data_IF_854036860046
#
_entry.id   IF_854036860046
#
_cell.length_a   1.000
_cell.length_b   1.000
_cell.length_c   1.000
_cell.angle_alpha   90.00
_cell.angle_beta   90.00
_cell.angle_gamma   90.00
#
_symmetry.space_group_name_H-M   'P 1'
#
loop_
_entity.id
_entity.type
_entity.pdbx_description
1 polymer ?
#
# COMPACT_ATOMS: atom_id res chain seq x y z
N UNK A 1 4.58 -10.18 -19.15
CA UNK A 1 4.53 -9.30 -19.75
C UNK A 1 4.43 -9.50 -21.21
N UNK A 2 4.84 -11.13 -21.29
CA UNK A 2 4.64 -11.78 -23.07
C UNK A 2 3.52 -13.36 -23.18
N UNK A 3 2.69 -12.59 -22.28
CA UNK A 3 1.85 -14.19 -22.09
C UNK A 3 0.02 -13.35 -22.18
N UNK A 4 -0.44 -14.05 -22.52
CA UNK A 4 -2.05 -13.64 -22.33
C UNK A 4 -2.29 -14.63 -21.85
N UNK A 5 -2.79 -14.51 -20.60
CA UNK A 5 -3.60 -15.04 -19.16
C UNK A 5 -5.65 -14.67 -18.96
N UNK A 6 -5.96 -15.49 -18.72
CA UNK A 6 -7.21 -15.56 -18.00
C UNK A 6 -7.01 -14.38 -17.58
N UNK A 7 -8.26 -13.62 -17.47
CA UNK A 7 -8.50 -12.72 -15.90
C UNK A 7 -8.52 -13.46 -14.69
N UNK A 8 -8.19 -13.13 -13.70
CA UNK A 8 -8.08 -13.87 -12.26
C UNK A 8 -9.36 -13.14 -11.80
N UNK A 9 -10.21 -13.12 -11.81
CA UNK A 9 -11.80 -12.14 -10.98
C UNK A 9 -11.37 -11.93 -9.48
N UNK A 10 -10.57 -12.57 -8.99
CA UNK A 10 -10.20 -12.61 -7.38
C UNK A 10 -9.06 -11.85 -7.15
N UNK A 11 -8.08 -11.62 -7.80
CA UNK A 11 -6.79 -11.21 -7.82
C UNK A 11 -6.92 -9.75 -7.81
N UNK A 12 -5.82 -9.34 -7.22
CA UNK A 12 -5.39 -7.43 -7.33
C UNK A 12 -5.23 -7.05 -8.88
N UNK A 13 -5.79 -6.11 -9.28
CA UNK A 13 -4.91 -5.91 -10.34
C UNK A 13 -3.69 -5.08 -10.11
N UNK A 14 -2.93 -5.74 -11.23
CA UNK A 14 -1.41 -4.74 -11.43
C UNK A 14 -1.12 -4.33 -12.53
N UNK A 15 0.00 -3.65 -12.56
CA UNK A 15 0.55 -3.32 -13.53
C UNK A 15 -0.34 -2.28 -14.11
N UNK A 16 -1.23 -1.48 -13.40
CA UNK A 16 -1.87 -0.18 -13.75
C UNK A 16 -1.03 1.00 -13.21
N UNK A 17 -1.02 2.25 -14.09
CA UNK A 17 -0.41 3.61 -13.71
C UNK A 17 -1.39 3.93 -12.70
N UNK A 18 -0.99 5.24 -11.82
CA UNK A 18 -1.56 6.25 -11.09
C UNK A 18 -2.59 6.66 -12.10
N UNK A 19 -2.31 7.32 -13.14
CA UNK A 19 -3.40 7.57 -14.16
C UNK A 19 -5.12 6.66 -14.01
N UNK A 20 -4.55 5.53 -14.49
CA UNK A 20 -5.18 4.54 -14.46
C UNK A 20 -6.01 4.25 -13.37
N UNK A 21 -5.70 3.81 -12.42
CA UNK A 21 -6.25 4.27 -11.07
C UNK A 21 -6.70 5.00 -10.47
N UNK A 22 -6.33 6.37 -10.44
CA UNK A 22 -7.27 7.22 -10.64
C UNK A 22 -8.58 7.38 -11.60
N UNK A 23 -8.15 7.35 -12.70
CA UNK A 23 -9.72 7.45 -14.04
C UNK A 23 -10.73 6.54 -13.49
N UNK A 24 -10.09 5.16 -12.93
CA UNK A 24 -11.04 3.57 -12.52
C UNK A 24 -11.76 4.43 -11.07
N UNK A 25 -10.97 5.22 -10.24
CA UNK A 25 -11.44 5.52 -8.98
C UNK A 25 -12.53 6.64 -9.37
N UNK A 26 -12.79 7.06 -10.36
CA UNK A 26 -13.80 8.34 -10.67
C UNK A 26 -14.64 7.87 -11.23
N UNK A 27 -14.69 6.74 -12.34
CA UNK A 27 -15.44 6.37 -12.60
C UNK A 27 -16.33 5.66 -12.19
N UNK A 28 -15.83 4.89 -11.12
CA UNK A 28 -16.33 3.86 -10.04
C UNK A 28 -17.55 4.92 -8.97
N UNK A 29 -17.30 6.46 -9.15
CA UNK A 29 -17.91 7.46 -8.00
C UNK A 29 -17.71 6.77 -6.63
N UNK A 30 -15.95 6.91 -6.78
CA UNK A 30 -14.62 6.80 -5.77
C UNK A 30 -13.49 7.25 -5.51
N UNK A 31 -12.94 7.64 -5.31
CA UNK A 31 -11.06 8.21 -5.34
C UNK A 31 -10.35 7.58 -4.32
N UNK A 32 -8.71 7.13 -4.64
CA UNK A 32 -8.16 6.60 -3.80
C UNK A 32 -7.86 7.38 -2.92
N UNK A 33 -7.30 6.45 -1.84
CA UNK A 33 -7.19 6.66 -0.44
C UNK A 33 -5.88 8.15 -0.46
N UNK A 34 -5.93 9.12 0.77
CA UNK A 34 -4.48 9.60 0.29
C UNK A 34 -3.59 8.57 1.31
N UNK A 35 -2.65 8.93 1.57
CA UNK A 35 -1.72 8.49 2.40
C UNK A 35 -1.96 8.23 3.22
N UNK A 36 -2.72 9.38 3.93
CA UNK A 36 -2.97 9.41 5.69
C UNK A 36 -3.88 8.47 5.82
N UNK A 37 -4.89 8.42 5.19
CA UNK A 37 -5.72 7.58 5.28
C UNK A 37 -6.20 5.88 4.91
N UNK A 38 -5.19 5.87 4.18
CA UNK A 38 -4.46 4.51 3.67
C UNK A 38 -3.69 3.65 5.28
N UNK A 39 -2.88 5.07 5.72
CA UNK A 39 -1.87 4.57 6.82
C UNK A 39 -2.86 4.50 7.75
N UNK A 40 -4.05 5.14 8.09
CA UNK A 40 -5.03 4.83 9.44
C UNK A 40 -5.76 3.81 9.20
N UNK A 41 -6.24 3.54 8.10
CA UNK A 41 -6.74 2.02 8.04
C UNK A 41 -6.06 0.70 7.98
N UNK A 42 -4.28 0.70 7.85
CA UNK A 42 -3.77 0.10 7.68
C UNK A 42 -3.20 -0.09 9.51
N UNK A 43 -2.70 0.82 9.66
CA UNK A 43 -2.22 0.82 10.77
C UNK A 43 -2.74 1.39 12.34
N UNK A 44 -4.55 2.14 12.41
CA UNK A 44 -4.53 2.83 13.42
C UNK A 44 -5.63 1.68 14.14
N UNK A 45 -5.99 2.03 15.70
CA UNK A 45 -6.74 1.85 16.41
C UNK A 45 -7.86 2.19 16.82
N UNK A 46 -8.86 1.16 17.41
CA UNK A 46 -10.14 1.39 17.46
C UNK A 46 -10.20 2.19 19.56
N UNK A 47 -10.89 3.34 19.68
CA UNK A 47 -10.89 3.54 20.46
C UNK A 47 -12.37 2.59 20.49
N UNK A 48 -12.58 2.39 22.53
CA UNK A 48 -13.68 1.89 23.12
C UNK A 48 -15.46 1.63 22.51
N UNK A 49 -15.26 3.03 22.14
CA UNK A 49 -16.44 4.16 21.21
C UNK A 49 -16.47 3.73 19.50
N UNK A 50 -15.27 2.98 19.36
CA UNK A 50 -14.90 2.45 17.39
C UNK A 50 -14.86 3.61 17.08
N UNK A 51 -14.41 4.55 17.43
CA UNK A 51 -13.74 5.79 16.44
C UNK A 51 -11.89 5.76 16.47
N UNK A 52 -11.49 6.07 16.00
CA UNK A 52 -10.08 6.06 15.87
C UNK A 52 -9.28 6.70 16.91
N UNK A 53 -8.56 5.45 17.74
CA UNK A 53 -7.54 5.88 18.51
C UNK A 53 -6.73 7.24 18.13
N UNK A 54 -6.88 8.15 18.97
CA UNK A 54 -6.05 9.04 18.69
C UNK A 54 -4.31 8.39 19.60
N UNK A 55 -3.05 8.94 19.08
CA UNK A 55 -2.00 8.61 19.64
C UNK A 55 -1.77 6.93 19.91
N UNK A 56 -2.22 6.32 19.10
CA UNK A 56 -1.82 4.51 19.36
C UNK A 56 -1.66 4.53 17.85
N UNK A 57 -0.69 3.63 17.37
CA UNK A 57 -0.78 2.92 16.02
C UNK A 57 0.09 1.52 16.09
N UNK A 58 -0.30 0.66 15.41
CA UNK A 58 0.22 -0.48 15.25
C UNK A 58 1.82 -0.79 14.33
N UNK A 59 2.18 -1.66 14.33
CA UNK A 59 3.47 -1.39 13.76
C UNK A 59 3.23 -2.33 12.01
N UNK A 60 2.05 -3.25 12.28
CA UNK A 60 1.49 -4.10 11.59
C UNK A 60 0.25 -4.30 11.45
N UNK A 61 -0.78 -4.21 10.09
CA UNK A 61 -2.02 -3.81 10.42
C UNK A 61 -2.73 -4.95 11.04
N UNK A 62 -2.01 -6.26 11.64
CA UNK A 62 -2.66 -7.19 12.50
C UNK A 62 -2.30 -7.20 13.77
N UNK A 63 -1.42 -5.94 14.41
CA UNK A 63 -0.79 -5.79 15.83
C UNK A 63 0.66 -5.52 15.45
N UNK A 64 1.08 -5.61 16.63
CA UNK A 64 2.87 -5.43 17.00
C UNK A 64 4.01 -6.72 16.73
N UNK A 65 3.65 -7.50 16.80
CA UNK A 65 4.01 -8.96 16.75
C UNK A 65 4.72 -9.44 15.32
N UNK A 66 5.74 -9.15 14.99
CA UNK A 66 6.46 -10.20 13.57
C UNK A 66 5.68 -11.20 13.32
N UNK A 67 5.14 -10.60 11.77
CA UNK A 67 4.66 -11.90 11.18
C UNK A 67 5.06 -13.15 11.00
N UNK A 68 4.01 -14.19 10.68
CA UNK A 68 4.15 -15.37 10.27
C UNK A 68 4.39 -15.40 8.68
N UNK A 69 4.73 -17.09 8.29
CA UNK A 69 4.49 -16.88 6.76
C UNK A 69 3.15 -17.05 6.26
N UNK A 70 1.99 -16.92 6.89
CA UNK A 70 0.75 -17.07 6.57
C UNK A 70 -0.31 -15.81 6.26
N UNK A 71 0.42 -15.01 7.20
CA UNK A 71 -0.12 -13.62 7.69
C UNK A 71 -0.47 -12.35 6.36
N UNK A 72 0.30 -12.46 5.14
CA UNK A 72 0.50 -11.11 4.05
C UNK A 72 1.74 -12.41 2.64
N UNK A 73 0.97 -12.16 1.79
CA UNK A 73 1.69 -12.51 0.66
C UNK A 73 2.88 -11.50 0.09
N UNK A 74 4.30 -12.24 1.14
CA UNK A 74 5.26 -11.55 1.26
C UNK A 74 6.65 -12.37 0.67
N UNK A 75 7.63 -12.20 0.12
CA UNK A 75 9.24 -13.27 -0.10
C UNK A 75 9.25 -14.08 -1.19
N UNK A 76 8.10 -13.39 -2.31
CA UNK A 76 7.99 -14.17 -3.38
C UNK A 76 7.54 -15.66 -3.27
N UNK A 77 6.83 -15.77 -1.93
CA UNK A 77 6.62 -16.97 -1.57
C UNK A 77 5.43 -18.04 -2.46
N UNK A 78 4.27 -17.27 -2.95
CA UNK A 78 3.42 -17.63 -3.77
C UNK A 78 3.70 -17.19 -5.51
N UNK A 79 5.39 -16.49 -5.86
CA UNK A 79 5.19 -16.89 -6.86
C UNK A 79 4.60 -15.18 -7.94
N UNK A 80 3.34 -14.67 -7.55
CA UNK A 80 2.35 -14.00 -7.82
C UNK A 80 1.59 -13.44 -6.96
N UNK A 81 0.52 -12.19 -7.64
CA UNK A 81 -0.92 -12.12 -6.71
C UNK A 81 -1.18 -13.32 -5.87
N UNK A 82 -2.12 -12.94 -5.29
CA UNK A 82 -3.53 -13.95 -4.32
C UNK A 82 -4.54 -13.43 -4.09
N UNK A 83 -5.62 -13.96 -4.07
CA UNK A 83 -7.39 -13.89 -3.90
C UNK A 83 -6.86 -12.82 -3.04
N UNK A 84 -7.66 -11.47 -3.21
CA UNK A 84 -7.72 -10.55 -2.13
C UNK A 84 -8.57 -10.77 -0.96
N UNK A 85 -9.40 -11.76 -0.70
CA UNK A 85 -9.57 -12.63 0.21
C UNK A 85 -8.64 -12.84 0.91
N UNK A 86 -7.69 -13.62 0.74
CA UNK A 86 -6.43 -14.25 1.27
C UNK A 86 -5.91 -13.72 2.70
N UNK A 87 -5.15 -14.57 3.21
CA UNK A 87 -5.09 -14.06 4.48
C UNK A 87 -5.85 -13.33 6.05
N UNK A 88 -6.77 -13.78 6.23
CA UNK A 88 -7.41 -13.21 7.03
C UNK A 88 -6.98 -12.95 8.41
N UNK A 89 -6.09 -13.36 8.98
CA UNK A 89 -5.42 -12.95 9.93
C UNK A 89 -4.41 -11.89 9.77
N UNK A 90 -4.18 -11.34 9.13
CA UNK A 90 -3.32 -10.08 8.43
C UNK A 90 -4.58 -8.94 8.79
N UNK A 91 -5.61 -8.80 8.66
CA UNK A 91 -6.90 -7.85 8.72
C UNK A 91 -6.10 -6.77 9.85
N UNK A 92 -6.78 -5.65 9.20
CA UNK A 92 -6.53 -4.19 10.15
C UNK A 92 -7.68 -4.43 11.24
N UNK A 93 -7.27 -3.13 12.14
CA UNK A 93 -8.49 -3.33 12.98
C UNK A 93 -9.39 -2.73 12.39
N UNK A 94 -9.75 -1.96 11.33
CA UNK A 94 -10.56 -1.90 10.32
C UNK A 94 -11.10 -2.82 9.65
N UNK A 95 -10.90 -4.17 10.03
CA UNK A 95 -11.39 -5.07 9.10
C UNK A 95 -10.84 -4.99 7.66
N UNK A 96 -9.51 -4.00 7.18
CA UNK A 96 -9.27 -3.85 5.44
C UNK A 96 -8.37 -4.89 5.59
N UNK A 97 -8.14 -6.19 4.53
CA UNK A 97 -7.46 -6.84 4.52
C UNK A 97 -6.36 -6.28 3.22
N UNK A 98 -5.36 -7.21 3.22
CA UNK A 98 -3.65 -7.29 2.82
C UNK A 98 -3.56 -5.82 2.79
N UNK A 99 -3.78 -4.95 3.41
CA UNK A 99 -2.66 -3.49 3.82
C UNK A 99 -1.52 -4.16 3.61
N UNK A 100 -0.92 -4.71 3.94
CA UNK A 100 0.57 -5.48 3.67
C UNK A 100 0.97 -6.59 2.71
N UNK A 101 2.06 -6.60 1.59
CA UNK A 101 1.85 -7.81 0.84
C UNK A 101 0.99 -7.61 -0.40
N UNK A 102 0.93 -8.41 -1.41
CA UNK A 102 0.08 -8.85 -2.51
C UNK A 102 0.50 -7.65 -3.69
N UNK A 103 -0.13 -6.51 -3.73
CA UNK A 103 0.44 -5.24 -4.43
C UNK A 103 0.62 -4.34 -3.77
N UNK A 104 1.71 -3.34 -4.23
CA UNK A 104 1.60 -1.78 -3.89
C UNK A 104 0.45 -1.15 -4.27
N UNK A 105 0.11 -0.19 -3.48
CA UNK A 105 -1.56 0.52 -4.15
C UNK A 105 -0.91 1.98 -3.91
N UNK A 106 -1.40 2.71 -5.03
CA UNK A 106 -1.43 3.96 -5.34
C UNK A 106 -1.91 4.70 -4.35
N UNK A 107 -1.54 5.70 -3.98
CA UNK A 107 -2.20 6.88 -2.64
C UNK A 107 -2.19 7.90 -4.40
N UNK A 108 -3.45 8.80 -3.72
CA UNK A 108 -3.91 10.18 -4.14
C UNK A 108 -2.83 11.09 -4.78
N UNK A 109 -1.94 10.85 -2.98
CA UNK A 109 -0.99 11.97 -2.65
C UNK A 109 0.68 11.91 -3.46
N UNK A 110 1.07 13.29 -3.59
CA UNK A 110 2.39 13.40 -4.44
C UNK A 110 3.23 13.20 -3.05
N UNK A 111 4.10 12.37 -3.60
CA UNK A 111 5.21 11.81 -2.57
C UNK A 111 6.14 13.32 -1.78
N UNK A 112 5.71 13.71 -0.96
CA UNK A 112 6.40 14.99 0.11
C UNK A 112 6.93 14.55 0.96
N UNK A 113 8.01 15.29 1.82
CA UNK A 113 8.95 15.06 2.81
C UNK A 113 7.58 15.24 4.00
N UNK A 114 7.65 14.18 5.05
CA UNK A 114 7.12 14.65 6.23
C UNK A 114 7.44 16.34 6.80
N UNK A 115 6.54 16.94 7.71
CA UNK A 115 6.97 17.98 8.39
C UNK A 115 7.72 18.04 9.47
N UNK A 116 9.24 18.81 9.08
CA UNK A 116 10.23 18.85 9.84
C UNK A 116 11.39 17.79 9.16
N UNK A 117 11.26 17.77 8.27
CA UNK A 117 12.29 16.38 7.41
C UNK A 117 13.22 17.45 7.57
N UNK A 118 14.54 17.34 7.63
CA UNK A 118 15.85 17.72 6.96
C UNK A 118 16.70 16.89 6.24
N UNK A 119 17.18 17.22 5.12
CA UNK A 119 18.00 16.57 4.82
C UNK A 119 19.56 16.29 5.36
N UNK A 120 19.88 14.77 4.36
CA UNK A 120 21.18 14.83 5.55
C UNK A 120 22.08 15.19 4.31
N UNK A 121 23.72 14.77 4.69
CA UNK A 121 25.00 14.92 4.00
C UNK A 121 24.37 14.76 2.39
N UNK A 122 24.18 13.64 1.58
CA UNK A 122 23.75 13.29 0.33
C UNK A 122 22.27 14.13 -0.20
N UNK A 123 22.44 15.59 -0.04
CA UNK A 123 20.87 16.13 -0.31
C UNK A 123 20.15 15.89 -1.66
N UNK A 124 21.07 15.76 -2.65
CA UNK A 124 20.45 15.23 -3.89
C UNK A 124 19.62 14.01 -3.67
N UNK A 125 20.45 12.97 -3.21
CA UNK A 125 19.37 11.86 -3.13
C UNK A 125 18.36 11.82 -2.11
N UNK A 126 18.17 12.86 -0.54
CA UNK A 126 17.50 13.37 0.02
C UNK A 126 16.15 13.73 -0.57
N UNK A 127 16.15 14.50 -1.41
CA UNK A 127 15.12 15.51 -2.20
C UNK A 127 15.11 15.04 -3.26
N UNK A 128 15.64 13.96 -4.26
CA UNK A 128 15.15 13.83 -5.01
C UNK A 128 13.51 12.87 -5.27
N UNK A 129 12.73 13.77 -6.45
CA UNK A 129 11.61 12.79 -6.77
C UNK A 129 10.51 13.38 -5.64
N UNK A 130 10.55 14.62 -4.60
CA UNK A 130 9.77 15.44 -4.04
C UNK A 130 9.07 15.80 -5.15
N UNK A 131 7.67 16.15 -5.21
CA UNK A 131 6.65 17.06 -5.78
C UNK A 131 6.40 16.61 -7.00
N UNK A 132 7.48 15.55 -7.50
CA UNK A 132 7.11 14.77 -9.07
C UNK A 132 6.86 13.24 -9.40
N UNK A 133 6.46 12.47 -7.84
CA UNK A 133 6.27 11.08 -7.65
C UNK A 133 5.03 11.04 -6.85
N UNK A 134 3.98 9.81 -7.18
CA UNK A 134 3.18 9.17 -6.37
C UNK A 134 3.36 8.32 -5.65
N UNK A 135 3.18 8.80 -4.27
CA UNK A 135 2.74 7.40 -3.10
C UNK A 135 2.36 5.94 -3.36
N UNK A 136 3.19 5.29 -3.21
CA UNK A 136 2.69 3.74 -3.53
C UNK A 136 2.91 3.16 -1.68
N UNK A 137 1.96 2.35 -0.94
CA UNK A 137 1.67 1.59 0.04
C UNK A 137 1.69 0.44 0.03
N UNK A 138 2.12 -0.69 0.78
CA UNK A 138 1.86 -1.64 1.16
C UNK A 138 2.67 -2.91 0.77
N UNK A 139 3.89 -2.66 -0.04
CA UNK A 139 4.15 -3.45 -0.38
C UNK A 139 3.88 -4.67 -0.97
N UNK A 140 4.61 -5.14 -2.12
CA UNK A 140 4.40 -6.30 -3.24
C UNK A 140 4.52 -7.49 -2.92
N UNK A 141 4.19 -8.56 -3.35
CA UNK A 141 4.71 -10.12 -3.20
C UNK A 141 5.86 -10.74 -3.23
N UNK A 142 6.73 -9.90 -4.04
CA UNK A 142 7.82 -9.40 -3.95
C UNK A 142 8.81 -9.19 -2.68
N UNK A 143 7.90 -8.64 -2.13
CA UNK A 143 8.40 -7.08 -0.85
C UNK A 143 9.25 -8.40 -0.05
N UNK A 144 10.38 -7.93 0.76
CA UNK A 144 11.45 -8.57 1.47
C UNK A 144 10.60 -8.42 3.01
N UNK A 145 9.55 -9.71 3.34
CA UNK A 145 8.88 -9.18 4.64
C UNK A 145 9.61 -8.42 5.55
N UNK A 146 11.56 -8.64 5.90
CA UNK A 146 12.11 -7.79 6.97
C UNK A 146 12.57 -6.41 6.85
N UNK A 147 11.51 -5.94 5.73
CA UNK A 147 11.97 -4.42 5.30
C UNK A 147 10.25 -4.25 5.37
N UNK A 148 9.42 -4.97 5.59
CA UNK A 148 7.88 -4.43 5.21
C UNK A 148 7.55 -3.69 7.11
N UNK A 149 7.15 -3.17 7.14
CA UNK A 149 6.23 -2.04 8.28
C UNK A 149 5.37 -1.07 7.57
N UNK A 150 4.13 -1.56 8.36
CA UNK A 150 2.68 -0.15 7.84
C UNK A 150 3.24 1.01 7.56
N UNK A 151 4.16 1.37 7.77
CA UNK A 151 4.73 3.03 7.49
C UNK A 151 6.05 2.65 6.40
N UNK A 152 5.81 1.68 5.52
CA UNK A 152 7.25 1.94 4.67
C UNK A 152 6.51 2.58 3.68
N UNK A 153 7.00 3.61 2.95
CA UNK A 153 6.72 4.25 1.72
C UNK A 153 7.69 4.28 0.79
N UNK A 154 6.87 4.01 -0.24
CA UNK A 154 7.30 3.92 -1.86
C UNK A 154 7.00 4.64 -2.65
N UNK A 155 7.59 5.24 -4.16
CA UNK A 155 7.04 6.14 -4.98
C UNK A 155 7.50 6.04 -6.29
N UNK A 156 6.67 6.35 -6.99
CA UNK A 156 6.93 6.29 -8.56
C UNK A 156 6.41 7.39 -9.43
N UNK A 157 7.09 7.54 -10.63
CA UNK A 157 6.26 8.23 -11.16
C UNK A 157 4.85 8.32 -11.76
N UNK A 158 3.86 9.07 -11.98
CA UNK A 158 2.40 8.42 -12.44
C UNK A 158 2.34 7.75 -13.24
N UNK A 159 2.84 7.53 -14.20
CA UNK A 159 3.30 7.05 -15.65
C UNK A 159 3.09 5.55 -15.47
N UNK A 160 4.06 5.30 -14.54
CA UNK A 160 4.55 3.68 -14.30
C UNK A 160 3.73 3.04 -13.97
N UNK A 161 3.81 1.96 -14.89
CA UNK A 161 2.68 0.23 -15.23
C UNK A 161 4.04 -0.90 -14.95
N UNK A 162 4.91 -0.58 -15.22
CA UNK A 162 5.83 -1.80 -14.79
C UNK A 162 6.74 -2.48 -13.42
N UNK A 163 6.10 -1.55 -12.54
CA UNK A 163 5.63 -2.22 -11.12
C UNK A 163 4.66 -3.17 -10.75
N UNK A 164 4.33 -3.56 -9.74
CA UNK A 164 3.49 -4.63 -9.30
C UNK A 164 2.59 -3.57 -8.17
N UNK A 165 1.83 -2.41 -8.56
CA UNK A 165 1.11 -1.69 -8.20
C UNK A 165 -0.07 -1.92 -8.56
N UNK A 166 -1.53 -1.76 -7.67
CA UNK A 166 -2.49 -1.85 -7.99
C UNK A 166 -2.87 -0.55 -7.17
N UNK A 167 -4.60 -0.47 -6.68
CA UNK A 167 -5.01 0.52 -5.70
C UNK A 167 -6.12 -0.58 -5.10
N UNK A 168 -6.66 0.19 -4.42
CA UNK A 168 -8.13 -0.14 -3.45
C UNK A 168 -8.72 1.51 -3.74
N UNK A 169 -9.85 1.52 -2.97
CA UNK A 169 -10.84 2.66 -3.39
C UNK A 169 -11.07 3.24 -2.09
N UNK A 170 -11.50 4.53 -2.14
CA UNK A 170 -11.98 5.27 -0.68
C UNK A 170 -13.67 5.92 -1.44
N UNK A 171 -14.67 6.10 -0.27
CA UNK A 171 -15.48 6.82 -0.72
C UNK A 171 -15.79 7.85 0.25
#
# INVERSE_FOLDING_TARGET
>A
FDQILPLADHEPVIHVSWYEANAYARWAGARLPSEAEWEVAALGEKSPDGLIAPDTKRIYPWGNDPHGDEIANLDGRHMGPVDVAAFPEGDSAFGCRQMLGNAWEWCADTFAPYPGFETDAYEDYSRMLFGETKVLRGGAWTTRSRMMRGTYRNYFEPERWDVFSGFRLCK
#
